data_IF_857093980531
#
_entry.id   IF_857093980531
#
_cell.length_a   1.000
_cell.length_b   1.000
_cell.length_c   1.000
_cell.angle_alpha   90.00
_cell.angle_beta   90.00
_cell.angle_gamma   90.00
#
_symmetry.space_group_name_H-M   'P 1'
#
loop_
_entity.id
_entity.type
_entity.pdbx_description
1 polymer ?
#
# COMPACT_ATOMS: atom_id res chain seq x y z
N UNK A 1 -14.78 17.95 0.95
CA UNK A 1 -14.41 16.84 1.07
C UNK A 1 -13.62 16.46 2.26
N UNK A 2 -14.05 15.94 2.60
CA UNK A 2 -12.80 14.91 3.93
C UNK A 2 -11.80 14.10 3.94
N UNK A 3 -10.66 14.56 4.02
CA UNK A 3 -9.95 13.54 4.06
C UNK A 3 -9.32 12.27 5.45
N UNK A 4 -9.39 11.20 4.92
CA UNK A 4 -9.20 10.15 5.94
C UNK A 4 -8.16 10.73 7.06
N UNK A 5 -8.35 10.10 8.20
CA UNK A 5 -6.96 10.45 8.82
C UNK A 5 -4.95 9.41 8.32
N UNK A 6 -5.84 8.11 7.38
CA UNK A 6 -4.42 7.41 6.59
C UNK A 6 -4.03 8.03 5.70
N UNK A 7 -5.07 8.94 4.72
CA UNK A 7 -4.98 9.93 3.53
C UNK A 7 -3.95 10.98 3.97
N UNK A 8 -4.11 11.38 5.25
CA UNK A 8 -3.19 12.54 6.11
C UNK A 8 -2.40 12.19 5.94
N UNK A 9 -2.30 10.87 6.72
CA UNK A 9 -0.73 10.39 7.19
C UNK A 9 0.53 10.62 6.05
N UNK A 10 -0.64 9.87 5.45
CA UNK A 10 0.21 9.10 3.86
C UNK A 10 1.06 10.80 3.20
N UNK A 11 -0.11 11.66 3.13
CA UNK A 11 0.00 13.16 2.51
C UNK A 11 1.55 13.66 3.49
N UNK A 12 1.65 13.60 5.16
CA UNK A 12 2.32 14.31 5.40
C UNK A 12 3.76 13.45 5.18
N UNK A 13 3.82 12.52 5.05
CA UNK A 13 5.19 11.70 5.07
C UNK A 13 5.38 11.82 3.66
N UNK A 14 4.83 11.83 2.62
CA UNK A 14 5.05 12.09 1.68
C UNK A 14 5.67 13.56 1.15
N UNK A 15 5.05 14.25 1.64
CA UNK A 15 5.86 15.48 1.87
C UNK A 15 6.88 15.92 2.42
N UNK A 16 6.90 15.36 3.78
CA UNK A 16 8.03 15.68 4.72
C UNK A 16 9.58 15.02 4.19
N UNK A 17 8.77 13.69 2.87
CA UNK A 17 10.43 13.27 2.38
C UNK A 17 10.68 13.91 0.86
N UNK A 18 9.81 14.24 0.40
CA UNK A 18 10.64 15.49 -0.52
C UNK A 18 10.56 16.91 -0.10
N UNK A 19 10.31 17.38 0.80
CA UNK A 19 10.99 18.62 1.58
C UNK A 19 12.43 18.23 1.85
N UNK A 20 12.63 17.24 2.41
CA UNK A 20 14.28 16.24 2.86
C UNK A 20 14.88 16.16 0.81
N UNK A 21 14.07 15.66 0.15
CA UNK A 21 14.60 15.84 -0.95
C UNK A 21 15.57 17.37 -1.73
N UNK A 22 14.06 18.03 -1.58
CA UNK A 22 14.66 19.63 -1.86
C UNK A 22 15.80 20.35 -1.35
N UNK A 23 15.48 19.69 0.21
CA UNK A 23 16.72 20.23 1.01
C UNK A 23 18.38 19.38 0.94
N UNK A 24 18.19 18.09 -0.11
CA UNK A 24 19.60 17.52 -0.85
C UNK A 24 19.53 16.69 0.92
N UNK A 25 18.82 16.53 1.79
CA UNK A 25 19.07 15.87 3.28
C UNK A 25 18.98 14.54 2.82
N UNK A 26 19.22 13.49 3.76
CA UNK A 26 19.55 12.07 3.46
C UNK A 26 17.47 11.73 4.20
N UNK A 27 16.96 11.09 3.29
CA UNK A 27 15.77 10.43 4.04
C UNK A 27 15.85 9.02 4.68
N UNK A 28 16.02 9.65 5.70
CA UNK A 28 15.53 8.83 7.11
C UNK A 28 14.13 8.68 7.93
N UNK A 29 13.88 7.45 8.51
CA UNK A 29 12.93 7.64 9.33
C UNK A 29 12.82 8.42 10.14
N UNK A 30 14.18 8.62 11.23
CA UNK A 30 13.87 10.02 12.07
C UNK A 30 14.48 11.09 11.35
N UNK A 31 14.39 11.37 9.89
CA UNK A 31 14.41 12.45 9.63
C UNK A 31 12.77 13.13 8.66
N UNK A 32 12.21 12.17 8.38
CA UNK A 32 10.87 12.08 8.38
C UNK A 32 10.14 12.61 9.65
N UNK A 33 10.58 12.04 10.31
CA UNK A 33 9.40 12.05 11.68
C UNK A 33 10.14 13.85 12.54
N UNK A 34 11.48 13.97 12.47
CA UNK A 34 11.75 15.31 12.89
C UNK A 34 11.10 16.53 11.43
N UNK A 35 10.89 16.79 10.53
CA UNK A 35 10.38 17.20 9.68
C UNK A 35 8.85 17.04 9.69
N UNK A 36 7.69 16.32 10.17
CA UNK A 36 6.71 15.79 10.21
C UNK A 36 6.41 16.35 11.97
N UNK A 37 6.97 16.22 12.75
CA UNK A 37 6.94 16.90 14.45
C UNK A 37 7.25 18.52 14.04
N UNK A 38 8.13 18.88 13.21
CA UNK A 38 8.14 20.27 13.22
C UNK A 38 6.86 21.16 12.46
N UNK A 39 5.92 20.67 11.62
CA UNK A 39 5.22 20.82 11.05
C UNK A 39 4.01 20.63 12.05
N UNK A 40 4.00 20.40 13.22
CA UNK A 40 2.83 20.42 14.06
C UNK A 40 1.57 18.85 13.87
N UNK A 41 2.18 18.21 13.17
CA UNK A 41 1.40 16.55 12.18
C UNK A 41 2.15 15.60 12.98
N UNK A 42 0.76 14.72 13.44
CA UNK A 42 1.39 13.38 13.84
C UNK A 42 0.94 11.75 13.29
N UNK A 43 1.34 11.42 12.72
CA UNK A 43 1.72 10.10 12.50
C UNK A 43 1.90 8.94 12.42
N UNK A 44 1.30 7.60 11.91
CA UNK A 44 1.30 6.29 12.72
C UNK A 44 3.21 6.04 12.36
N UNK A 45 3.79 5.30 13.57
CA UNK A 45 5.26 5.59 13.27
C UNK A 45 6.05 4.08 12.54
N UNK A 46 4.66 3.49 11.98
CA UNK A 46 5.28 2.88 10.27
C UNK A 46 5.45 3.72 9.21
N UNK A 47 4.97 4.68 8.87
CA UNK A 47 5.22 5.44 7.92
C UNK A 47 6.13 6.00 7.40
N UNK A 48 7.38 6.50 8.30
CA UNK A 48 8.54 6.99 8.10
C UNK A 48 9.15 6.31 7.99
N UNK A 49 9.27 4.64 8.65
CA UNK A 49 9.73 3.67 8.44
C UNK A 49 9.96 3.05 6.94
N UNK A 50 8.76 3.00 6.67
CA UNK A 50 8.18 2.37 5.39
C UNK A 50 8.50 3.26 4.41
N UNK A 51 8.10 4.93 4.03
CA UNK A 51 8.94 6.05 2.96
C UNK A 51 10.59 5.40 3.27
N UNK A 52 10.71 6.16 4.14
CA UNK A 52 12.97 5.53 4.53
C UNK A 52 13.05 4.29 3.53
N UNK A 53 12.40 3.67 3.59
CA UNK A 53 12.90 2.25 2.99
C UNK A 53 12.34 2.09 1.30
N UNK A 54 11.30 2.96 1.04
CA UNK A 54 10.60 2.92 -0.39
C UNK A 54 11.59 4.26 -1.11
N UNK A 55 12.43 4.75 -0.37
CA UNK A 55 13.12 6.01 -0.86
C UNK A 55 14.51 5.56 -0.82
N UNK A 56 14.92 4.71 -0.56
CA UNK A 56 16.71 4.24 0.53
C UNK A 56 17.40 4.65 -0.83
N UNK A 57 16.96 4.30 -2.19
CA UNK A 57 17.68 4.49 -3.46
C UNK A 57 17.58 5.98 -3.86
N UNK A 58 18.65 6.14 -3.91
CA UNK A 58 18.99 7.97 -4.60
C UNK A 58 17.74 9.01 -5.64
N UNK A 59 17.57 7.67 -6.47
CA UNK A 59 17.03 8.38 -7.74
C UNK A 59 15.93 8.08 -7.55
N UNK A 60 15.12 7.50 -6.58
CA UNK A 60 13.95 6.70 -6.65
C UNK A 60 13.35 7.91 -6.69
N UNK A 61 13.31 8.73 -5.71
CA UNK A 61 12.40 10.14 -5.50
C UNK A 61 12.06 10.98 -6.90
N UNK A 62 13.23 11.30 -7.87
CA UNK A 62 13.05 11.78 -9.29
C UNK A 62 11.97 10.91 -10.31
N UNK A 63 12.54 9.40 -9.85
CA UNK A 63 11.74 8.39 -10.61
C UNK A 63 10.44 8.19 -10.94
N UNK A 64 10.06 8.59 -9.49
CA UNK A 64 8.52 8.54 -8.82
C UNK A 64 7.96 9.88 -9.80
N UNK A 65 8.64 11.00 -9.11
CA UNK A 65 8.00 12.29 -10.05
C UNK A 65 7.85 11.74 -11.52
N UNK A 66 9.16 11.67 -12.21
CA UNK A 66 8.92 11.84 -13.55
C UNK A 66 8.47 11.29 -14.12
N UNK A 67 7.73 9.80 -13.89
CA UNK A 67 6.83 8.86 -14.39
C UNK A 67 5.10 8.81 -14.08
N UNK A 68 5.34 9.73 -13.00
CA UNK A 68 3.95 10.35 -12.21
C UNK A 68 3.44 9.78 -11.06
N UNK A 69 4.51 8.44 -11.04
CA UNK A 69 3.95 7.84 -9.45
C UNK A 69 3.32 7.02 -9.84
N UNK A 70 2.97 5.47 -9.17
CA UNK A 70 1.68 4.90 -8.78
C UNK A 70 0.61 6.40 -8.24
N UNK A 71 -0.14 6.61 -8.85
CA UNK A 71 -1.20 7.33 -8.14
C UNK A 71 -2.01 7.01 -6.84
N UNK A 72 -2.03 7.73 -6.10
CA UNK A 72 -2.30 7.29 -4.33
C UNK A 72 -3.50 6.60 -4.62
N UNK A 73 -3.18 5.27 -5.13
CA UNK A 73 -4.51 4.08 -4.48
C UNK A 73 -4.14 3.56 -3.29
N UNK A 74 -5.24 4.41 -2.92
CA UNK A 74 -4.98 4.04 -0.91
C UNK A 74 -4.86 2.73 -1.01
N UNK A 75 -4.14 3.15 0.09
CA UNK A 75 -3.02 1.17 0.99
C UNK A 75 -3.43 -0.14 0.55
N UNK A 76 -3.99 -1.21 -0.47
CA UNK A 76 -4.19 -2.33 -0.13
C UNK A 76 -3.70 -2.74 1.16
N UNK A 77 -4.57 -3.42 1.85
CA UNK A 77 -4.42 -4.35 2.91
C UNK A 77 -3.00 -5.27 2.48
N UNK A 78 -2.43 -5.32 3.59
CA UNK A 78 -1.00 -6.22 4.12
C UNK A 78 -1.61 -7.71 2.99
N UNK A 79 -1.72 -7.90 1.77
CA UNK A 79 -1.65 -9.23 1.46
C UNK A 79 -0.64 -9.29 -0.01
N UNK A 80 0.15 -9.78 0.36
CA UNK A 80 1.50 -9.81 -0.51
C UNK A 80 1.17 -9.95 -2.06
N UNK A 81 2.04 -9.13 -3.55
CA UNK A 81 2.21 -10.13 -4.41
C UNK A 81 3.62 -8.90 -4.87
N UNK A 82 4.82 -9.39 -5.22
CA UNK A 82 5.46 -9.16 -6.71
C UNK A 82 4.61 -7.91 -7.81
N UNK A 83 5.15 -6.71 -8.15
CA UNK A 83 4.54 -6.50 -9.87
C UNK A 83 5.70 -6.07 -10.30
N UNK A 84 6.18 -6.35 -11.37
CA UNK A 84 7.43 -5.88 -12.10
C UNK A 84 6.83 -5.87 -12.97
N UNK A 85 6.86 -4.49 -14.05
CA UNK A 85 5.98 -3.98 -14.98
C UNK A 85 5.84 -5.02 -16.42
N UNK A 86 4.84 -4.06 -17.21
CA UNK A 86 5.03 -4.94 -18.41
C UNK A 86 3.85 -4.88 -18.93
N UNK A 87 3.15 -3.84 -20.13
CA UNK A 87 2.80 -3.84 -21.36
C UNK A 87 1.76 -4.47 -22.09
N UNK A 88 0.77 -3.87 -22.35
CA UNK A 88 -0.58 -5.21 -23.02
C UNK A 88 -0.35 -6.22 -23.64
N UNK A 89 -1.53 -7.37 -23.58
CA UNK A 89 -2.14 -7.66 -24.98
C UNK A 89 -3.43 -8.41 -24.44
N UNK A 90 -4.08 -7.50 -25.47
CA UNK A 90 -5.41 -8.39 -25.55
C UNK A 90 -5.46 -9.67 -26.27
N UNK A 91 -6.60 -10.60 -25.69
CA UNK A 91 -7.28 -12.02 -27.01
C UNK A 91 -7.88 -12.96 -25.33
N UNK A 92 -9.05 -13.00 -25.33
CA UNK A 92 -10.11 -13.55 -25.83
C UNK A 92 -11.00 -14.35 -25.09
N UNK A 93 -12.47 -13.64 -25.32
CA UNK A 93 -13.46 -14.37 -24.79
C UNK A 93 -13.13 -16.52 -25.08
N UNK A 94 -13.58 -16.78 -23.60
CA UNK A 94 -14.92 -18.15 -24.43
C UNK A 94 -15.15 -18.46 -23.24
N UNK A 95 -17.12 -18.36 -23.16
CA UNK A 95 -17.73 -19.19 -22.56
C UNK A 95 -17.57 -20.61 -23.19
N UNK A 96 -17.69 -21.35 -21.63
CA UNK A 96 -18.57 -22.24 -21.20
C UNK A 96 -19.02 -22.20 -20.17
N UNK A 97 -20.30 -22.36 -20.13
CA UNK A 97 -21.01 -23.19 -18.63
C UNK A 97 -21.70 -24.27 -19.34
N UNK A 98 -21.60 -25.04 -18.04
CA UNK A 98 -22.76 -26.10 -18.27
C UNK A 98 -22.62 -26.59 -16.69
N UNK A 99 -23.52 -26.76 -15.36
CA UNK A 99 -23.90 -27.97 -14.55
C UNK A 99 -22.44 -28.97 -14.34
N UNK A 100 -22.47 -29.51 -12.94
CA UNK A 100 -23.21 -29.82 -12.10
C UNK A 100 -23.34 -29.66 -10.25
N UNK A 101 -24.50 -29.03 -10.31
CA UNK A 101 -25.14 -28.83 -8.98
C UNK A 101 -25.11 -30.61 -7.96
N UNK A 102 -24.26 -31.10 -7.27
CA UNK A 102 -24.93 -31.89 -5.90
C UNK A 102 -23.94 -32.24 -5.26
N UNK A 103 -23.56 -31.42 -4.73
CA UNK A 103 -22.94 -31.67 -2.61
C UNK A 103 -23.39 -30.57 -1.89
N UNK A 104 -24.71 -30.27 -1.79
CA UNK A 104 -25.37 -29.48 -0.93
C UNK A 104 -24.92 -30.19 0.75
N UNK A 105 -24.96 -29.36 1.42
CA UNK A 105 -25.16 -29.19 3.07
C UNK A 105 -24.53 -30.42 3.55
N UNK A 106 -23.70 -29.82 4.50
CA UNK A 106 -24.39 -30.50 6.20
C UNK A 106 -23.76 -31.67 6.70
N UNK A 107 -22.44 -32.18 6.54
CA UNK A 107 -21.67 -32.79 7.58
C UNK A 107 -20.11 -32.07 7.95
N UNK A 108 -20.34 -30.77 9.00
CA UNK A 108 -19.67 -31.19 9.94
C UNK A 108 -18.68 -31.59 10.18
N UNK A 109 -17.20 -31.05 9.63
CA UNK A 109 -16.44 -30.38 10.48
C UNK A 109 -16.39 -31.15 12.09
N UNK A 110 -16.08 -32.58 12.42
CA UNK A 110 -15.30 -33.74 13.24
C UNK A 110 -14.81 -32.59 14.40
N UNK A 111 -16.00 -32.58 15.34
CA UNK A 111 -15.56 -32.14 16.71
C UNK A 111 -16.40 -30.99 17.53
N UNK A 112 -17.58 -31.68 18.54
CA UNK A 112 -18.41 -30.58 19.06
C UNK A 112 -18.84 -30.56 20.05
N UNK A 113 -19.22 -31.90 20.59
CA UNK A 113 -19.89 -31.99 22.18
C UNK A 113 -21.22 -31.78 22.11
N UNK A 114 -21.52 -32.00 23.43
CA UNK A 114 -22.73 -31.90 24.07
C UNK A 114 -24.09 -32.73 24.03
N UNK A 115 -24.26 -33.76 24.90
CA UNK A 115 -25.45 -34.48 25.35
C UNK A 115 -26.28 -34.86 24.32
N UNK A 116 -26.78 -35.85 23.91
CA UNK A 116 -27.97 -37.27 24.64
C UNK A 116 -27.71 -38.38 24.35
#
# INVERSE_FOLDING_TARGET
MSMSKEQHDELCVSYASLVLFDGEAEITSDAISAVIAASGNEVAPYWPTLFASLLAKSDKVLELISSGGPAAAGAAAAGGAAAAGGEAAAAEEEKEEEEEADLGAGMDMFGGGADY
#
